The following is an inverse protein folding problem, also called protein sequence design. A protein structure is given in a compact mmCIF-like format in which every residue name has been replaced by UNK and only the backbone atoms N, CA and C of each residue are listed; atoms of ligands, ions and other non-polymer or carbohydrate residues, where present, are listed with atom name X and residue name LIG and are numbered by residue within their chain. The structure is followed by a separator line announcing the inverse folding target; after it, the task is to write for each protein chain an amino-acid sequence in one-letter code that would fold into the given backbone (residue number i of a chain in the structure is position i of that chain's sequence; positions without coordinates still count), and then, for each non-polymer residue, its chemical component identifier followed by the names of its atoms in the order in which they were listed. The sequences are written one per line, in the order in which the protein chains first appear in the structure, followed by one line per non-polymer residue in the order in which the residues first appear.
data_IF_565809041191
#
_entry.id   IF_565809041191
#
_cell.length_a   1.000
_cell.length_b   1.000
_cell.length_c   1.000
_cell.angle_alpha   90.00
_cell.angle_beta   90.00
_cell.angle_gamma   90.00
#
_symmetry.space_group_name_H-M   'P 1'
#
loop_
_entity.id
_entity.type
_entity.pdbx_description
1 polymer ?
2 non-polymer ?
3 non-polymer ?
4 water ?
#
# COMPACT_ATOMS: atom_id res chain seq x y z
N UNK A 21 8.74 6.52 17.01
CA UNK A 21 7.81 5.64 16.28
C UNK A 21 8.45 5.10 15.00
N UNK A 22 8.40 3.78 14.80
CA UNK A 22 8.85 3.16 13.55
C UNK A 22 7.84 2.18 12.95
N UNK A 23 7.96 1.95 11.64
CA UNK A 23 7.02 1.09 10.93
C UNK A 23 7.32 -0.39 11.18
N UNK A 24 6.27 -1.12 11.56
CA UNK A 24 6.36 -2.54 11.88
C UNK A 24 5.54 -3.39 10.91
N UNK A 25 4.63 -2.73 10.21
CA UNK A 25 3.65 -3.42 9.37
C UNK A 25 3.47 -2.61 8.08
N UNK A 26 3.51 -3.31 6.94
CA UNK A 26 3.20 -2.68 5.64
C UNK A 26 1.99 -3.35 4.96
N UNK A 27 0.92 -2.58 4.79
CA UNK A 27 -0.29 -3.06 4.12
C UNK A 27 -0.21 -2.72 2.63
N UNK A 28 -0.45 -3.71 1.78
CA UNK A 28 -0.49 -3.45 0.34
C UNK A 28 -1.90 -3.65 -0.19
N UNK A 29 -2.56 -2.55 -0.51
CA UNK A 29 -4.00 -2.56 -0.81
C UNK A 29 -4.27 -3.11 -2.19
N UNK A 30 -5.40 -3.81 -2.32
CA UNK A 30 -5.78 -4.41 -3.60
C UNK A 30 -6.98 -5.33 -3.47
N UNK A 31 -7.46 -5.80 -4.61
CA UNK A 31 -8.48 -6.85 -4.67
C UNK A 31 -7.81 -8.18 -4.99
N UNK A 32 -8.18 -9.21 -4.24
CA UNK A 32 -7.80 -10.60 -4.51
C UNK A 32 -8.46 -11.11 -5.82
N UNK A 33 -7.79 -12.04 -6.51
CA UNK A 33 -8.29 -12.62 -7.78
C UNK A 33 -7.45 -12.21 -8.99
N UNK A 34 -7.29 -13.16 -9.93
CA UNK A 34 -6.47 -12.97 -11.14
C UNK A 34 -6.96 -11.82 -12.01
N UNK A 35 -8.28 -11.63 -12.06
CA UNK A 35 -8.88 -10.52 -12.82
C UNK A 35 -8.59 -9.11 -12.25
N UNK A 36 -8.09 -9.04 -11.02
CA UNK A 36 -7.80 -7.76 -10.41
C UNK A 36 -6.31 -7.50 -10.24
N UNK A 37 -5.51 -8.57 -10.27
CA UNK A 37 -4.11 -8.46 -9.88
C UNK A 37 -3.29 -7.48 -10.72
N UNK A 38 -3.69 -7.25 -11.97
CA UNK A 38 -2.98 -6.34 -12.88
C UNK A 38 -3.54 -4.90 -12.90
N UNK A 39 -4.63 -4.65 -12.18
CA UNK A 39 -5.32 -3.35 -12.19
C UNK A 39 -4.59 -2.27 -11.39
N UNK A 40 -4.93 -1.01 -11.68
CA UNK A 40 -4.32 0.16 -11.02
C UNK A 40 -4.62 0.23 -9.51
N UNK A 41 -5.80 -0.28 -9.13
CA UNK A 41 -6.24 -0.29 -7.74
C UNK A 41 -5.36 -1.22 -6.88
N UNK A 42 -4.55 -2.07 -7.53
CA UNK A 42 -3.72 -3.08 -6.83
C UNK A 42 -2.24 -2.73 -6.66
N UNK A 43 -1.82 -1.51 -7.03
CA UNK A 43 -0.40 -1.15 -6.99
C UNK A 43 0.23 -1.26 -5.59
N UNK A 44 -0.58 -1.12 -4.54
CA UNK A 44 -0.09 -1.29 -3.16
C UNK A 44 0.36 -2.73 -2.94
N UNK A 45 -0.47 -3.68 -3.39
CA UNK A 45 -0.17 -5.10 -3.38
C UNK A 45 1.12 -5.36 -4.15
N UNK A 46 1.26 -4.77 -5.34
CA UNK A 46 2.51 -4.92 -6.11
C UNK A 46 3.73 -4.49 -5.33
N UNK A 47 3.63 -3.37 -4.60
CA UNK A 47 4.75 -2.87 -3.79
C UNK A 47 5.24 -3.94 -2.79
N UNK A 48 4.33 -4.49 -1.99
CA UNK A 48 4.71 -5.53 -1.01
C UNK A 48 5.14 -6.83 -1.66
N UNK A 49 4.58 -7.13 -2.84
CA UNK A 49 4.93 -8.34 -3.61
C UNK A 49 6.38 -8.25 -4.08
N UNK A 50 6.79 -7.05 -4.48
CA UNK A 50 8.17 -6.81 -4.89
C UNK A 50 9.16 -6.91 -3.71
N UNK A 51 8.79 -6.38 -2.54
CA UNK A 51 9.62 -6.57 -1.32
C UNK A 51 9.81 -8.04 -0.96
N UNK A 52 8.70 -8.78 -0.91
CA UNK A 52 8.73 -10.22 -0.66
C UNK A 52 9.65 -10.96 -1.66
N UNK A 53 9.42 -10.71 -2.95
CA UNK A 53 10.21 -11.33 -4.01
C UNK A 53 11.70 -10.97 -3.95
N UNK A 54 12.04 -9.69 -3.74
CA UNK A 54 13.44 -9.28 -3.53
C UNK A 54 14.14 -10.05 -2.39
N UNK A 55 13.35 -10.54 -1.44
CA UNK A 55 13.86 -11.18 -0.23
C UNK A 55 13.71 -12.70 -0.23
N UNK A 56 13.29 -13.28 -1.37
CA UNK A 56 13.00 -14.73 -1.50
C UNK A 56 12.01 -15.24 -0.42
N UNK A 57 11.00 -14.43 -0.12
CA UNK A 57 9.99 -14.74 0.89
C UNK A 57 8.62 -14.88 0.25
N UNK A 58 7.89 -15.91 0.67
CA UNK A 58 6.52 -16.16 0.23
C UNK A 58 5.48 -15.61 1.23
N UNK A 59 4.27 -15.36 0.73
CA UNK A 59 3.15 -15.02 1.58
C UNK A 59 2.47 -16.31 2.06
N UNK A 60 1.84 -16.25 3.23
CA UNK A 60 1.00 -17.35 3.73
C UNK A 60 -0.43 -16.91 3.83
N UNK A 61 -1.36 -17.80 3.52
CA UNK A 61 -2.79 -17.50 3.67
C UNK A 61 -3.18 -17.52 5.15
N UNK A 62 -3.78 -16.42 5.62
CA UNK A 62 -4.24 -16.32 7.02
C UNK A 62 -5.71 -15.92 7.08
N UNK A 63 -6.64 -16.86 6.72
CA UNK A 63 -8.07 -16.50 6.61
C UNK A 63 -8.66 -15.96 7.92
N UNK A 64 -8.14 -16.40 9.07
CA UNK A 64 -8.63 -15.93 10.38
C UNK A 64 -8.27 -14.46 10.62
N UNK A 65 -7.25 -13.98 9.90
CA UNK A 65 -6.84 -12.58 9.95
C UNK A 65 -7.27 -11.84 8.68
N UNK A 66 -8.00 -12.54 7.80
CA UNK A 66 -8.55 -11.95 6.56
C UNK A 66 -7.47 -11.41 5.62
N UNK A 67 -6.35 -12.13 5.53
CA UNK A 67 -5.24 -11.66 4.71
C UNK A 67 -4.19 -12.72 4.40
N UNK A 68 -3.24 -12.33 3.56
CA UNK A 68 -2.02 -13.08 3.33
C UNK A 68 -0.89 -12.32 4.01
N UNK A 69 -0.02 -13.05 4.71
CA UNK A 69 1.08 -12.46 5.46
C UNK A 69 2.44 -12.96 5.03
N UNK A 70 3.43 -12.07 5.12
CA UNK A 70 4.85 -12.39 4.97
C UNK A 70 5.67 -11.51 5.90
N UNK A 71 6.71 -12.07 6.49
CA UNK A 71 7.58 -11.31 7.39
C UNK A 71 8.92 -11.23 6.69
N UNK A 72 9.46 -10.02 6.56
CA UNK A 72 10.71 -9.83 5.82
C UNK A 72 11.69 -8.96 6.58
N UNK A 73 12.98 -9.17 6.31
CA UNK A 73 14.05 -8.29 6.80
C UNK A 73 14.30 -7.14 5.85
N UNK A 74 14.32 -5.93 6.38
CA UNK A 74 14.68 -4.74 5.62
C UNK A 74 15.89 -4.12 6.31
N UNK A 75 17.06 -4.67 5.97
CA UNK A 75 18.34 -4.32 6.58
C UNK A 75 18.26 -4.68 8.07
N UNK A 76 18.35 -3.68 8.96
CA UNK A 76 18.32 -3.97 10.39
C UNK A 76 16.95 -3.84 11.05
N UNK A 77 15.91 -3.68 10.22
CA UNK A 77 14.51 -3.71 10.68
C UNK A 77 13.75 -4.91 10.10
N UNK A 78 12.67 -5.31 10.76
CA UNK A 78 11.76 -6.32 10.24
C UNK A 78 10.38 -5.72 10.10
N UNK A 79 9.62 -6.20 9.12
CA UNK A 79 8.22 -5.82 9.00
C UNK A 79 7.35 -7.03 8.66
N UNK A 80 6.06 -6.91 8.98
CA UNK A 80 5.03 -7.82 8.50
C UNK A 80 4.39 -7.20 7.27
N UNK A 81 4.39 -7.95 6.17
CA UNK A 81 3.73 -7.51 4.93
C UNK A 81 2.35 -8.11 4.92
N UNK A 82 1.34 -7.28 4.61
CA UNK A 82 -0.07 -7.69 4.69
C UNK A 82 -0.83 -7.39 3.40
N UNK A 83 -1.39 -8.44 2.77
CA UNK A 83 -2.35 -8.23 1.69
C UNK A 83 -3.74 -8.69 2.13
N UNK A 84 -4.65 -7.73 2.39
CA UNK A 84 -6.02 -8.08 2.80
C UNK A 84 -6.72 -8.87 1.69
N UNK A 85 -7.39 -9.97 2.05
CA UNK A 85 -8.12 -10.79 1.06
C UNK A 85 -9.63 -10.48 1.10
N UNK A 86 -9.96 -9.30 1.63
CA UNK A 86 -11.34 -8.89 1.91
C UNK A 86 -12.04 -8.23 0.72
N UNK A 87 -11.27 -7.88 -0.31
CA UNK A 87 -11.68 -6.84 -1.25
C UNK A 87 -11.48 -5.45 -0.67
N UNK A 88 -11.27 -4.49 -1.56
CA UNK A 88 -10.81 -3.17 -1.16
C UNK A 88 -11.62 -2.56 -0.02
N UNK A 89 -12.95 -2.53 -0.19
CA UNK A 89 -13.83 -1.79 0.70
C UNK A 89 -13.94 -2.31 2.13
N UNK A 90 -13.37 -3.48 2.42
CA UNK A 90 -13.33 -4.00 3.78
C UNK A 90 -11.92 -4.32 4.29
N UNK A 91 -10.92 -3.72 3.63
CA UNK A 91 -9.50 -3.80 4.01
C UNK A 91 -9.21 -3.58 5.51
N UNK A 92 -9.95 -2.67 6.14
CA UNK A 92 -9.79 -2.38 7.57
C UNK A 92 -10.01 -3.58 8.49
N UNK A 93 -10.92 -4.49 8.11
CA UNK A 93 -11.15 -5.73 8.87
C UNK A 93 -9.84 -6.50 9.03
N UNK A 94 -9.13 -6.69 7.92
CA UNK A 94 -7.80 -7.35 7.92
C UNK A 94 -6.73 -6.58 8.70
N UNK A 95 -6.54 -5.29 8.37
CA UNK A 95 -5.55 -4.43 9.05
C UNK A 95 -5.77 -4.40 10.59
N UNK A 96 -7.04 -4.29 11.00
CA UNK A 96 -7.42 -4.26 12.42
C UNK A 96 -7.10 -5.58 13.15
N UNK A 97 -7.54 -6.70 12.57
CA UNK A 97 -7.22 -8.03 13.11
C UNK A 97 -5.72 -8.29 13.22
N UNK A 98 -4.96 -7.99 12.16
CA UNK A 98 -3.51 -8.17 12.16
C UNK A 98 -2.80 -7.30 13.21
N UNK A 99 -3.16 -6.01 13.27
CA UNK A 99 -2.62 -5.08 14.26
C UNK A 99 -2.89 -5.56 15.69
N UNK A 100 -4.11 -6.06 15.94
CA UNK A 100 -4.46 -6.62 17.24
C UNK A 100 -3.64 -7.85 17.58
N UNK A 101 -3.52 -8.77 16.62
CA UNK A 101 -2.75 -10.00 16.78
C UNK A 101 -1.25 -9.78 17.06
N UNK A 102 -0.61 -8.93 16.26
CA UNK A 102 0.81 -8.60 16.46
C UNK A 102 1.09 -7.47 17.43
N UNK A 103 0.04 -6.86 17.96
CA UNK A 103 0.16 -5.79 18.97
C UNK A 103 0.88 -4.56 18.41
N UNK A 104 0.38 -4.08 17.26
CA UNK A 104 0.96 -2.97 16.52
C UNK A 104 0.04 -1.76 16.59
N UNK A 105 0.58 -0.60 16.93
CA UNK A 105 -0.18 0.65 16.99
C UNK A 105 -0.43 1.25 15.59
N UNK A 106 -1.50 2.06 15.43
CA UNK A 106 -1.70 2.72 14.14
C UNK A 106 -0.49 3.50 13.58
N UNK A 107 0.30 4.16 14.43
CA UNK A 107 1.48 4.94 13.99
C UNK A 107 2.59 4.05 13.39
N UNK A 108 2.55 2.75 13.72
CA UNK A 108 3.54 1.78 13.26
C UNK A 108 3.07 1.04 11.98
N UNK A 109 2.00 1.54 11.37
CA UNK A 109 1.48 0.95 10.14
C UNK A 109 1.73 1.87 8.95
N UNK A 110 2.30 1.27 7.90
CA UNK A 110 2.39 1.90 6.59
C UNK A 110 1.36 1.28 5.67
N UNK A 111 0.54 2.14 5.05
CA UNK A 111 -0.47 1.72 4.07
C UNK A 111 -0.07 2.21 2.67
N UNK A 112 0.12 1.27 1.76
CA UNK A 112 0.53 1.55 0.39
C UNK A 112 -0.67 1.42 -0.53
N UNK A 113 -0.92 2.45 -1.34
CA UNK A 113 -2.14 2.52 -2.14
C UNK A 113 -1.96 3.30 -3.44
N UNK A 114 -2.85 3.02 -4.39
CA UNK A 114 -2.97 3.83 -5.60
C UNK A 114 -3.38 5.27 -5.25
N UNK A 115 -2.78 6.22 -5.97
CA UNK A 115 -3.06 7.63 -5.82
C UNK A 115 -3.36 8.27 -7.19
N UNK A 116 -4.60 8.73 -7.33
CA UNK A 116 -5.07 9.44 -8.54
C UNK A 116 -4.44 10.82 -8.74
N UNK A 117 -4.09 11.49 -7.64
CA UNK A 117 -3.64 12.89 -7.66
C UNK A 117 -2.22 13.11 -8.20
N UNK A 118 -1.44 12.03 -8.29
CA UNK A 118 -0.14 12.09 -8.94
C UNK A 118 -0.05 11.04 -10.06
N UNK A 119 0.89 11.26 -10.97
CA UNK A 119 1.02 10.46 -12.17
C UNK A 119 1.80 9.18 -11.96
N UNK A 120 1.61 8.24 -12.87
CA UNK A 120 2.39 7.01 -12.90
C UNK A 120 3.87 7.39 -12.95
N UNK A 121 4.70 6.74 -12.13
CA UNK A 121 6.11 7.10 -12.02
C UNK A 121 6.40 7.91 -10.77
N UNK A 122 5.36 8.56 -10.26
CA UNK A 122 5.47 9.35 -9.04
C UNK A 122 5.02 8.57 -7.81
N UNK A 123 5.63 8.93 -6.69
CA UNK A 123 5.43 8.30 -5.39
C UNK A 123 5.65 9.34 -4.29
N UNK A 124 4.66 9.51 -3.41
CA UNK A 124 4.75 10.45 -2.27
C UNK A 124 4.50 9.76 -0.93
N UNK A 125 4.96 10.40 0.14
CA UNK A 125 4.73 9.93 1.50
C UNK A 125 3.79 10.91 2.23
N UNK A 126 2.83 10.40 3.02
CA UNK A 126 1.92 11.28 3.81
C UNK A 126 1.49 10.63 5.11
N UNK A 127 1.74 11.29 6.24
CA UNK A 127 1.19 10.85 7.54
C UNK A 127 -0.25 11.37 7.73
N UNK A 128 -1.20 10.47 7.94
CA UNK A 128 -2.58 10.85 8.29
C UNK A 128 -3.32 11.54 7.15
N UNK A 129 -4.38 12.25 7.51
CA UNK A 129 -5.29 12.86 6.54
C UNK A 129 -6.46 11.94 6.21
N UNK A 130 -7.49 12.50 5.59
CA UNK A 130 -8.71 11.76 5.27
C UNK A 130 -8.51 10.80 4.11
N UNK A 131 -9.51 9.96 3.90
CA UNK A 131 -9.45 8.90 2.91
C UNK A 131 -9.47 9.39 1.46
N UNK A 132 -9.86 10.65 1.26
CA UNK A 132 -9.99 11.24 -0.10
C UNK A 132 -10.86 10.45 -1.09
N UNK A 133 -11.93 9.82 -0.61
CA UNK A 133 -12.75 8.94 -1.45
C UNK A 133 -12.19 7.54 -1.76
N UNK A 134 -11.04 7.16 -1.18
CA UNK A 134 -10.49 5.79 -1.33
C UNK A 134 -11.16 4.83 -0.34
N UNK A 135 -11.88 3.82 -0.86
CA UNK A 135 -12.60 2.85 0.00
C UNK A 135 -11.69 2.01 0.91
N UNK A 136 -10.48 1.70 0.43
CA UNK A 136 -9.53 0.93 1.22
C UNK A 136 -9.13 1.73 2.44
N UNK A 137 -8.76 2.99 2.20
CA UNK A 137 -8.43 3.95 3.27
C UNK A 137 -9.62 4.27 4.19
N UNK A 138 -10.81 4.47 3.63
CA UNK A 138 -11.99 4.71 4.49
C UNK A 138 -12.27 3.55 5.46
N UNK A 139 -12.13 2.33 4.95
CA UNK A 139 -12.37 1.11 5.74
C UNK A 139 -11.34 0.96 6.88
N UNK A 140 -10.09 1.30 6.58
CA UNK A 140 -9.01 1.23 7.57
C UNK A 140 -9.24 2.26 8.67
N UNK A 141 -9.63 3.49 8.29
CA UNK A 141 -9.92 4.57 9.26
C UNK A 141 -11.03 4.15 10.23
N UNK A 142 -12.00 3.43 9.68
CA UNK A 142 -13.20 2.98 10.37
C UNK A 142 -12.84 1.90 11.40
N UNK A 143 -12.16 0.85 10.95
CA UNK A 143 -11.75 -0.25 11.83
C UNK A 143 -10.68 0.14 12.86
N UNK A 144 -9.72 0.98 12.49
CA UNK A 144 -8.72 1.45 13.46
C UNK A 144 -9.25 2.50 14.44
N UNK A 145 -10.25 3.28 14.01
CA UNK A 145 -10.79 4.37 14.84
C UNK A 145 -9.96 5.64 14.70
N UNK A 146 -9.05 5.66 13.74
CA UNK A 146 -8.14 6.78 13.51
C UNK A 146 -7.61 6.68 12.09
N UNK A 147 -7.28 7.83 11.50
CA UNK A 147 -6.58 7.88 10.21
C UNK A 147 -5.07 8.14 10.33
N UNK A 148 -4.55 8.09 11.56
CA UNK A 148 -3.19 8.56 11.85
C UNK A 148 -2.14 7.48 11.65
N UNK A 149 -2.11 6.92 10.44
CA UNK A 149 -1.09 5.96 10.05
C UNK A 149 -0.32 6.52 8.85
N UNK A 150 0.81 5.90 8.52
CA UNK A 150 1.62 6.41 7.42
C UNK A 150 1.11 5.87 6.07
N UNK A 151 1.09 6.72 5.05
CA UNK A 151 0.68 6.28 3.72
C UNK A 151 1.78 6.47 2.68
N UNK A 152 1.96 5.46 1.83
CA UNK A 152 2.84 5.58 0.67
C UNK A 152 1.94 5.63 -0.55
N UNK A 153 1.89 6.80 -1.18
CA UNK A 153 0.98 7.02 -2.28
C UNK A 153 1.70 6.76 -3.59
N UNK A 154 1.26 5.71 -4.29
CA UNK A 154 1.78 5.36 -5.61
C UNK A 154 0.89 5.93 -6.75
N UNK A 155 1.42 6.91 -7.48
CA UNK A 155 0.69 7.52 -8.59
C UNK A 155 0.26 6.53 -9.66
N UNK A 156 -1.00 6.67 -10.07
CA UNK A 156 -1.58 5.90 -11.17
C UNK A 156 -2.14 6.88 -12.21
N UNK A 157 -2.06 8.17 -11.90
CA UNK A 157 -2.63 9.21 -12.74
C UNK A 157 -4.13 9.28 -12.57
N UNK A 158 -4.74 10.21 -13.30
CA UNK A 158 -6.17 10.47 -13.21
C UNK A 158 -6.74 10.45 -14.64
N UNK A 159 -7.94 9.83 -14.83
CA UNK A 159 -8.55 9.74 -16.18
C UNK A 159 -9.04 11.08 -16.76
N UNK A 160 -9.18 12.11 -15.93
CA UNK A 160 -9.55 13.43 -16.45
C UNK A 160 -10.92 13.92 -16.02
N UNK A 161 -11.84 13.00 -15.71
CA UNK A 161 -13.11 13.39 -15.09
C UNK A 161 -13.48 12.38 -14.02
N UNK A 162 -14.01 12.87 -12.89
CA UNK A 162 -14.43 12.02 -11.77
C UNK A 162 -15.30 10.82 -12.21
N UNK A 163 -16.20 11.04 -13.16
CA UNK A 163 -17.13 9.98 -13.60
C UNK A 163 -16.45 8.76 -14.27
N UNK A 164 -15.15 8.87 -14.57
CA UNK A 164 -14.38 7.79 -15.22
C UNK A 164 -13.43 7.08 -14.24
N UNK A 165 -13.41 7.55 -12.99
CA UNK A 165 -12.46 7.08 -11.97
C UNK A 165 -12.59 5.58 -11.60
N UNK A 166 -13.82 5.10 -11.40
CA UNK A 166 -14.05 3.72 -10.96
C UNK A 166 -13.49 2.73 -11.97
N UNK A 167 -13.93 2.88 -13.22
CA UNK A 167 -13.44 2.08 -14.33
C UNK A 167 -11.93 2.22 -14.49
N UNK A 168 -11.40 3.45 -14.33
CA UNK A 168 -9.96 3.70 -14.43
C UNK A 168 -9.13 2.86 -13.44
N UNK A 169 -9.51 2.87 -12.16
CA UNK A 169 -8.76 2.11 -11.15
C UNK A 169 -8.98 0.60 -11.29
N UNK A 170 -10.11 0.22 -11.88
CA UNK A 170 -10.39 -1.19 -12.13
C UNK A 170 -9.91 -1.64 -13.49
N UNK A 171 -8.99 -0.88 -14.08
CA UNK A 171 -8.36 -1.22 -15.37
C UNK A 171 -6.84 -1.31 -15.24
N UNK A 172 -6.24 -2.03 -16.18
CA UNK A 172 -4.80 -2.17 -16.27
C UNK A 172 -4.20 -0.88 -16.80
N UNK A 173 -3.04 -0.49 -16.25
CA UNK A 173 -2.31 0.62 -16.81
C UNK A 173 -1.83 0.25 -18.21
N UNK A 174 -1.53 1.26 -19.03
CA UNK A 174 -0.88 1.02 -20.30
C UNK A 174 0.52 0.45 -20.05
N UNK A 175 1.15 -0.05 -21.11
CA UNK A 175 2.52 -0.56 -21.03
C UNK A 175 3.46 0.49 -20.44
N UNK A 176 3.35 1.74 -20.91
CA UNK A 176 4.24 2.83 -20.46
C UNK A 176 3.99 3.24 -19.00
N UNK A 177 2.72 3.29 -18.61
CA UNK A 177 2.34 3.49 -17.21
C UNK A 177 2.85 2.36 -16.26
N UNK A 178 2.64 1.09 -16.63
CA UNK A 178 3.14 -0.07 -15.85
C UNK A 178 4.65 0.03 -15.60
N UNK A 179 5.42 0.30 -16.66
CA UNK A 179 6.85 0.61 -16.53
C UNK A 179 7.13 1.79 -15.57
N UNK A 180 6.33 2.85 -15.63
CA UNK A 180 6.52 4.00 -14.74
C UNK A 180 6.17 3.67 -13.27
N UNK A 181 5.07 2.95 -13.07
CA UNK A 181 4.69 2.46 -11.76
C UNK A 181 5.77 1.53 -11.17
N UNK A 182 6.27 0.58 -11.96
CA UNK A 182 7.36 -0.32 -11.50
C UNK A 182 8.61 0.45 -11.05
N UNK A 183 8.93 1.50 -11.80
CA UNK A 183 10.02 2.40 -11.45
C UNK A 183 9.74 3.14 -10.14
N UNK A 184 8.52 3.67 -9.98
CA UNK A 184 8.13 4.36 -8.73
C UNK A 184 8.16 3.39 -7.54
N UNK A 185 7.78 2.13 -7.78
CA UNK A 185 7.91 1.09 -6.76
C UNK A 185 9.38 0.89 -6.35
N UNK A 186 10.27 0.82 -7.33
CA UNK A 186 11.72 0.71 -7.06
C UNK A 186 12.22 1.90 -6.24
N UNK A 187 11.73 3.10 -6.57
CA UNK A 187 12.10 4.32 -5.86
C UNK A 187 11.71 4.26 -4.37
N UNK A 188 10.46 3.86 -4.07
CA UNK A 188 9.99 3.66 -2.69
C UNK A 188 10.79 2.60 -1.93
N UNK A 189 11.13 1.50 -2.60
CA UNK A 189 12.02 0.49 -2.02
C UNK A 189 13.38 1.10 -1.62
N UNK A 190 13.96 1.92 -2.49
CA UNK A 190 15.21 2.61 -2.19
C UNK A 190 15.14 3.59 -0.98
N UNK A 191 13.94 4.11 -0.70
CA UNK A 191 13.71 5.03 0.43
C UNK A 191 13.16 4.31 1.68
N UNK A 192 13.05 2.98 1.62
CA UNK A 192 12.33 2.22 2.65
C UNK A 192 12.91 2.27 4.06
N UNK A 193 14.24 2.29 4.18
CA UNK A 193 14.87 2.42 5.49
C UNK A 193 14.49 3.76 6.14
N UNK A 194 14.53 4.83 5.36
CA UNK A 194 14.07 6.12 5.84
C UNK A 194 12.57 6.16 6.17
N UNK A 195 11.76 5.54 5.31
CA UNK A 195 10.31 5.51 5.52
C UNK A 195 9.98 4.81 6.85
N UNK A 196 10.59 3.64 7.07
CA UNK A 196 10.43 2.86 8.30
C UNK A 196 10.83 3.66 9.55
N UNK A 197 11.82 4.54 9.41
CA UNK A 197 12.30 5.41 10.51
C UNK A 197 11.68 6.80 10.60
N UNK A 198 10.57 7.00 9.89
CA UNK A 198 9.84 8.27 9.91
C UNK A 198 10.68 9.50 9.52
N UNK A 199 11.66 9.29 8.65
CA UNK A 199 12.41 10.40 8.07
C UNK A 199 11.74 10.71 6.74
N UNK A 200 10.74 11.59 6.78
CA UNK A 200 9.83 11.79 5.65
C UNK A 200 10.09 13.07 4.85
N UNK A 201 11.35 13.34 4.51
CA UNK A 201 11.68 14.50 3.66
C UNK A 201 11.12 14.36 2.24
N UNK A 202 10.65 15.48 1.63
CA UNK A 202 9.96 15.41 0.32
C UNK A 202 11.03 15.23 -0.76
N UNK A 203 11.75 14.13 -0.62
CA UNK A 203 13.03 13.94 -1.25
C UNK A 203 12.95 12.68 -2.15
N UNK A 204 11.71 12.24 -2.40
CA UNK A 204 11.44 11.13 -3.31
C UNK A 204 11.47 11.61 -4.78
N UNK A 205 10.97 12.81 -5.02
CA UNK A 205 10.96 13.37 -6.38
C UNK A 205 12.32 13.92 -6.87
N UNK A 206 13.33 13.84 -6.01
CA UNK A 206 14.70 14.23 -6.36
C UNK A 206 15.58 13.04 -6.76
N UNK A 207 14.99 11.85 -6.67
CA UNK A 207 15.64 10.60 -7.03
C UNK A 207 15.80 10.48 -8.55
X LIG B 1 -0.20 8.47 -15.44
X LIG C 1 -0.61 -16.02 -1.10
X LIG C 1 0.40 -16.46 -2.02
X LIG C 1 -0.66 -17.02 0.05
X LIG C 1 -1.19 -18.27 -0.42
X LIG D 1 -11.23 6.12 -6.01
X LIG D 1 -10.50 5.03 -5.45
X LIG D 1 -12.64 5.67 -6.31
X LIG D 1 -13.35 5.42 -5.08
X LIG E 1 13.98 -4.26 0.57
X LIG E 1 14.46 -5.21 1.53
X LIG E 1 13.46 -5.04 -0.64
X LIG E 1 14.22 -4.78 -1.84
X LIG F 1 -11.37 12.34 -20.54
X LIG F 1 -12.05 13.36 -19.77
X LIG F 1 -12.07 12.12 -21.89
X LIG F 1 -13.15 11.17 -21.79
X LIG G 1 -4.82 -18.37 10.12
X LIG G 1 -6.00 -18.35 9.32
X LIG G 1 -4.71 -16.99 10.74
X LIG G 1 -3.48 -16.92 11.46
#
# INVERSE_FOLDING_TARGET
GSSHHHHHHSSGLVPRGSHMPKIKMIIGLGNIGKEYQDTRHNVGEWFIAKIAQDNNQSFSSNPKLNCNLAKVSIDYNNVVLVFPTTYMNNSGLAVSKVANFYKIAPAEILVVHDELDIDSGEIRLKKGGGHGGHNGLRSINQHLGTNDYLRLRIGIGHPGHKSKVANYVLSNPSIAQKKDIDSAIDNGICFLDDIINYKLEPVMQKL
CL CL
EDO C1 O1 C2 O2
EDO C1 O1 C2 O2
EDO C1 O1 C2 O2
EDO C1 O1 C2 O2
EDO C1 O1 C2 O2
#
